data_IF_848323938599
#
_entry.id   IF_848323938599
#
_cell.length_a   1.000
_cell.length_b   1.000
_cell.length_c   1.000
_cell.angle_alpha   90.00
_cell.angle_beta   90.00
_cell.angle_gamma   90.00
#
_symmetry.space_group_name_H-M   'P 1'
#
loop_
_entity.id
_entity.type
_entity.pdbx_description
1 polymer ?
#
# COMPACT_ATOMS: atom_id res chain seq x y z
N UNK A 1 -24.17 36.30 -5.24
CA UNK A 1 -22.68 35.50 -5.23
C UNK A 1 -22.92 33.92 -4.78
N UNK A 2 -23.31 33.08 -5.28
CA UNK A 2 -23.84 31.88 -4.74
C UNK A 2 -22.61 31.13 -4.56
N UNK A 3 -21.92 30.79 -3.77
CA UNK A 3 -21.50 29.36 -3.08
C UNK A 3 -22.12 28.46 -2.80
N UNK A 4 -22.28 27.76 -3.48
CA UNK A 4 -23.12 26.15 -3.46
C UNK A 4 -22.03 25.53 -2.43
N UNK A 5 -22.60 24.30 -1.72
CA UNK A 5 -21.45 23.75 -0.54
C UNK A 5 -20.72 22.96 -1.56
N UNK A 6 -19.15 22.87 -1.26
CA UNK A 6 -18.45 22.07 -1.62
C UNK A 6 -18.81 20.85 -1.25
N UNK A 7 -19.06 19.76 -2.26
CA UNK A 7 -19.57 18.52 -2.23
C UNK A 7 -18.12 18.14 -1.37
N UNK A 8 -18.41 17.58 -0.07
CA UNK A 8 -17.81 17.00 0.64
C UNK A 8 -16.90 15.84 0.24
N UNK A 9 -15.71 16.67 -0.57
CA UNK A 9 -14.81 14.95 -0.94
C UNK A 9 -14.50 14.58 0.36
N UNK A 10 -15.03 13.10 0.36
CA UNK A 10 -14.82 12.32 1.46
C UNK A 10 -12.79 12.37 1.53
N UNK A 11 -12.38 12.52 2.35
CA UNK A 11 -11.25 12.72 2.48
C UNK A 11 -10.53 11.13 2.11
N UNK A 12 -9.64 11.20 1.08
CA UNK A 12 -8.76 9.96 0.74
C UNK A 12 -8.14 9.39 1.65
N UNK A 13 -8.19 8.23 2.22
CA UNK A 13 -7.93 7.79 3.50
C UNK A 13 -6.50 6.61 2.75
N UNK A 14 -5.30 7.04 2.04
CA UNK A 14 -4.55 6.71 2.09
C UNK A 14 -3.76 5.82 2.76
N UNK A 15 -4.09 5.25 4.24
CA UNK A 15 -3.81 4.27 5.09
C UNK A 15 -4.49 3.39 4.98
N UNK A 16 -5.87 3.19 4.74
CA UNK A 16 -6.52 2.31 4.23
C UNK A 16 -6.27 1.50 3.35
N UNK A 17 -5.99 2.17 1.95
CA UNK A 17 -5.23 0.95 0.82
C UNK A 17 -4.50 0.86 1.14
N UNK A 18 -3.35 1.56 1.86
CA UNK A 18 -2.15 0.86 2.18
C UNK A 18 -1.69 -0.19 2.74
N UNK A 19 -2.66 -0.15 3.99
CA UNK A 19 -2.89 -1.58 4.77
C UNK A 19 -3.37 -2.81 4.27
N UNK A 20 -4.28 -2.21 3.06
CA UNK A 20 -5.09 -3.63 2.61
C UNK A 20 -4.17 -4.08 1.49
N UNK A 21 -3.29 -2.92 0.79
CA UNK A 21 -2.08 -3.41 -0.17
C UNK A 21 -1.13 -4.48 0.46
N UNK A 22 -0.58 -3.92 1.28
CA UNK A 22 0.16 -4.75 2.38
C UNK A 22 -0.40 -6.33 2.94
N UNK A 23 -1.79 -6.50 3.29
CA UNK A 23 -2.02 -7.74 3.54
C UNK A 23 -2.01 -8.56 2.38
N UNK A 24 -2.86 -8.25 1.07
CA UNK A 24 -2.40 -8.79 0.03
C UNK A 24 -1.22 -9.25 -0.69
N UNK A 25 -0.39 -8.07 -0.48
CA UNK A 25 0.99 -8.32 -0.85
C UNK A 25 1.78 -9.43 0.06
N UNK A 26 1.46 -9.88 1.38
CA UNK A 26 1.50 -10.60 2.31
C UNK A 26 1.10 -12.24 1.47
N UNK A 27 0.00 -11.87 1.70
CA UNK A 27 -1.05 -13.61 0.74
C UNK A 27 -0.10 -14.16 -0.09
N UNK A 28 0.23 -12.98 -1.40
CA UNK A 28 0.75 -13.40 -2.69
C UNK A 28 2.17 -13.61 -2.66
N UNK A 29 3.28 -13.15 -1.66
CA UNK A 29 4.01 -13.83 -1.51
C UNK A 29 4.40 -15.29 -0.85
N UNK A 30 2.80 -15.36 0.30
CA UNK A 30 3.24 -16.65 0.90
C UNK A 30 2.74 -17.61 0.00
N UNK A 31 1.95 -17.59 -0.87
CA UNK A 31 1.43 -18.22 -1.91
C UNK A 31 2.49 -18.86 -2.81
N UNK A 32 2.92 -17.89 -3.32
CA UNK A 32 4.56 -17.95 -4.69
C UNK A 32 5.36 -18.67 -3.90
N UNK A 33 5.51 -18.38 -2.31
CA UNK A 33 6.92 -18.98 -1.51
C UNK A 33 6.70 -20.63 -1.63
N UNK A 34 5.32 -20.51 -1.22
CA UNK A 34 4.50 -22.37 -1.06
C UNK A 34 5.27 -23.02 -2.49
N UNK A 35 4.88 -22.59 -3.79
CA UNK A 35 4.75 -22.79 -4.79
C UNK A 35 6.43 -23.05 -5.23
N UNK A 36 7.33 -22.31 -5.10
CA UNK A 36 9.18 -22.52 -5.11
C UNK A 36 9.32 -22.77 -4.56
N UNK A 37 9.11 -23.61 -2.84
CA UNK A 37 9.23 -24.55 -1.81
C UNK A 37 8.82 -26.31 -2.43
N UNK A 38 7.78 -26.19 -3.30
CA UNK A 38 7.29 -27.37 -4.10
C UNK A 38 7.85 -27.74 -5.61
N UNK A 39 9.02 -27.00 -5.43
CA UNK A 39 10.04 -27.05 -7.12
C UNK A 39 9.31 -26.39 -7.89
N UNK A 40 8.17 -25.40 -8.10
CA UNK A 40 7.47 -25.14 -9.27
C UNK A 40 8.17 -23.74 -9.20
N UNK A 41 8.74 -23.63 -10.48
CA UNK A 41 9.65 -22.90 -10.68
C UNK A 41 9.22 -22.12 -11.76
N UNK A 42 8.12 -22.30 -12.32
CA UNK A 42 7.46 -21.32 -13.19
C UNK A 42 7.51 -19.95 -13.30
N UNK A 43 8.39 -19.16 -14.43
CA UNK A 43 8.78 -17.87 -14.36
C UNK A 43 7.60 -16.63 -13.89
N UNK A 44 6.66 -17.26 -14.14
CA UNK A 44 5.47 -16.23 -13.45
C UNK A 44 4.96 -16.46 -12.02
N UNK A 45 5.20 -17.40 -11.68
CA UNK A 45 5.56 -17.18 -10.15
C UNK A 45 6.78 -16.70 -9.25
N UNK A 46 7.46 -16.76 -9.97
CA UNK A 46 8.62 -15.98 -9.81
C UNK A 46 8.77 -14.45 -9.73
N UNK A 47 7.99 -13.90 -10.95
CA UNK A 47 7.36 -12.79 -11.47
C UNK A 47 6.49 -12.10 -10.39
N UNK A 48 5.30 -13.28 -9.79
CA UNK A 48 4.28 -12.71 -8.93
C UNK A 48 5.02 -11.93 -7.92
N UNK A 49 5.87 -13.40 -6.94
CA UNK A 49 6.52 -13.43 -5.76
C UNK A 49 6.76 -11.80 -5.75
N UNK A 50 8.37 -11.72 -7.02
CA UNK A 50 8.73 -10.49 -7.00
C UNK A 50 7.69 -8.64 -7.19
N UNK A 51 6.79 -9.04 -7.46
CA UNK A 51 5.57 -8.55 -7.90
C UNK A 51 4.76 -8.06 -6.77
N UNK A 52 4.70 -9.06 -5.57
CA UNK A 52 4.38 -8.54 -4.54
C UNK A 52 4.97 -8.19 -3.12
N UNK A 53 6.47 -8.30 -3.53
CA UNK A 53 7.46 -7.50 -3.13
C UNK A 53 7.61 -6.06 -3.32
N UNK A 54 7.35 -6.07 -4.85
CA UNK A 54 7.72 -4.52 -5.07
C UNK A 54 6.15 -3.79 -4.42
N UNK A 55 4.76 -4.50 -4.69
CA UNK A 55 3.52 -3.58 -4.19
C UNK A 55 3.65 -3.70 -2.75
N UNK A 56 3.98 -4.36 -2.07
CA UNK A 56 4.61 -4.36 -0.10
C UNK A 56 5.46 -3.24 -0.30
N UNK A 57 6.46 -3.07 -0.75
CA UNK A 57 7.53 -1.57 -0.63
C UNK A 57 6.59 -0.36 -1.07
N UNK A 58 6.10 -0.26 -2.10
CA UNK A 58 5.10 0.68 -2.63
C UNK A 58 4.19 1.42 -1.67
N UNK A 59 3.45 0.12 -0.61
CA UNK A 59 2.31 0.40 0.10
C UNK A 59 3.30 0.96 1.39
N UNK A 60 3.88 0.43 1.69
CA UNK A 60 5.04 0.64 2.80
C UNK A 60 5.89 2.54 2.89
N UNK A 61 6.20 2.41 2.08
CA UNK A 61 6.47 3.89 1.42
C UNK A 61 4.86 4.74 1.45
N UNK A 62 4.08 4.50 1.12
CA UNK A 62 2.47 5.16 1.13
C UNK A 62 2.54 5.43 2.55
N UNK A 63 2.48 4.61 3.35
CA UNK A 63 2.07 4.52 4.97
C UNK A 63 3.09 5.54 5.64
N UNK A 64 4.34 5.55 5.42
CA UNK A 64 5.43 5.95 5.96
C UNK A 64 5.31 7.41 5.40
N UNK A 65 5.12 7.93 4.04
CA UNK A 65 4.59 9.52 3.89
C UNK A 65 3.38 10.40 4.22
N UNK A 66 2.72 9.36 4.69
CA UNK A 66 1.54 9.94 5.53
C UNK A 66 1.92 10.18 6.73
N UNK A 67 2.47 9.16 7.73
CA UNK A 67 3.22 9.52 8.82
C UNK A 67 3.49 10.54 8.70
N UNK A 68 5.39 11.10 7.74
CA UNK A 68 5.81 12.25 8.04
C UNK A 68 4.70 13.66 7.41
N UNK A 69 3.98 13.56 6.36
CA UNK A 69 3.42 14.51 6.42
C UNK A 69 2.51 14.60 7.78
N UNK A 70 1.88 13.80 8.51
CA UNK A 70 1.02 14.43 9.99
C UNK A 70 2.28 15.00 10.81
N UNK A 71 3.01 14.46 11.36
CA UNK A 71 4.07 15.21 12.12
C UNK A 71 4.34 16.62 11.57
N UNK A 72 5.03 17.28 10.03
CA UNK A 72 5.12 17.95 9.77
C UNK A 72 3.81 19.00 9.82
N UNK A 73 3.00 18.45 10.15
CA UNK A 73 1.48 19.31 10.28
C UNK A 73 1.20 19.43 11.57
N UNK A 74 1.62 18.49 12.15
CA UNK A 74 1.51 19.01 14.02
C UNK A 74 2.75 19.69 14.47
N UNK A 75 4.16 19.61 13.88
CA UNK A 75 5.13 20.82 13.75
C UNK A 75 4.91 22.05 13.37
N UNK A 76 4.28 21.91 12.28
CA UNK A 76 3.72 23.51 12.04
C UNK A 76 2.49 24.33 12.60
N UNK A 77 2.02 23.77 13.32
CA UNK A 77 0.97 23.92 14.24
C UNK A 77 1.31 24.30 15.78
N UNK A 78 2.51 23.94 16.28
CA UNK A 78 3.50 24.01 17.58
C UNK A 78 4.29 25.37 17.77
#
# INVERSE_FOLDING_TARGET
MDIGPASSATPFRPQAGALDGLQNAQARTEAASAEIAAGNLDPAVVLDLTAARVDFAANAKSLQATQENSRRLLDMLA
#
